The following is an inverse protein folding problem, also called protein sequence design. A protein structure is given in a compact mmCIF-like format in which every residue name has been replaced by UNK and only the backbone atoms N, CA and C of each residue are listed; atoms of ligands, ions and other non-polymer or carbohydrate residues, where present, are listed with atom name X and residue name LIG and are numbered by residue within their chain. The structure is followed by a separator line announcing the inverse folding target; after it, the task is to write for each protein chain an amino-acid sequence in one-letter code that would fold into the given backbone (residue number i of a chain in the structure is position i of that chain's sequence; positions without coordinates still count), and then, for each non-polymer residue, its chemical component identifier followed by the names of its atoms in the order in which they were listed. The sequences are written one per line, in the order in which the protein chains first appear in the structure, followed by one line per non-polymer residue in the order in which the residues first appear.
data_IF_422668076882
#
_entry.id   IF_422668076882
#
_cell.length_a   1.000
_cell.length_b   1.000
_cell.length_c   1.000
_cell.angle_alpha   90.00
_cell.angle_beta   90.00
_cell.angle_gamma   90.00
#
_symmetry.space_group_name_H-M   'P 1'
#
loop_
_entity.id
_entity.type
_entity.pdbx_description
1 polymer ?
#
# COMPACT_ATOMS: atom_id res chain seq x y z
N UNK A 1 9.01 -11.38 16.21
CA UNK A 1 9.19 -11.38 14.95
C UNK A 1 7.50 -11.52 14.07
N UNK A 2 6.69 -11.82 15.32
CA UNK A 2 5.00 -11.98 14.26
C UNK A 2 4.32 -10.36 14.31
N UNK A 3 4.96 -9.53 15.49
CA UNK A 3 4.77 -8.02 14.90
C UNK A 3 5.13 -7.31 13.87
N UNK A 4 5.75 -7.48 13.48
CA UNK A 4 6.48 -6.43 12.11
C UNK A 4 6.07 -7.14 10.41
N UNK A 5 5.10 -8.47 10.46
CA UNK A 5 4.62 -8.62 8.85
C UNK A 5 3.48 -7.64 9.47
N UNK A 6 2.40 -7.57 10.62
CA UNK A 6 1.28 -7.21 10.95
C UNK A 6 1.54 -5.65 11.18
N UNK A 7 2.48 -5.07 11.26
CA UNK A 7 2.89 -3.37 11.15
C UNK A 7 2.81 -3.17 9.87
N UNK A 8 3.80 -3.97 8.92
CA UNK A 8 4.28 -3.27 7.87
C UNK A 8 3.10 -3.69 6.57
N UNK A 9 1.59 -4.73 7.16
CA UNK A 9 0.86 -4.62 6.59
C UNK A 9 -0.32 -3.70 7.08
N UNK A 10 -0.29 -2.92 7.78
CA UNK A 10 -1.22 -1.99 8.80
C UNK A 10 -0.47 -0.81 7.81
N UNK A 11 0.81 -0.65 7.84
CA UNK A 11 1.71 0.66 7.18
C UNK A 11 1.05 0.55 5.76
N UNK A 12 1.02 -0.39 5.18
CA UNK A 12 -0.10 -0.98 3.43
C UNK A 12 -0.78 0.03 3.79
N UNK A 13 -2.38 -0.13 4.28
CA UNK A 13 -3.43 0.23 4.36
C UNK A 13 -3.35 1.64 5.04
N UNK A 14 -2.56 2.48 5.97
CA UNK A 14 -2.59 3.32 6.48
C UNK A 14 -2.19 5.05 4.90
N UNK A 15 -0.81 3.98 4.15
CA UNK A 15 -0.29 4.79 3.48
C UNK A 15 -1.38 4.84 1.94
N UNK A 16 -2.06 4.01 1.65
CA UNK A 16 -3.07 3.86 0.94
C UNK A 16 -4.09 4.90 0.96
N UNK A 17 -4.37 4.97 2.46
CA UNK A 17 -5.62 5.56 2.70
C UNK A 17 -5.06 7.02 3.20
N UNK A 18 -4.10 7.66 3.60
CA UNK A 18 -3.57 8.90 3.26
C UNK A 18 -3.34 9.40 1.72
N UNK A 19 -2.45 8.41 0.39
CA UNK A 19 -2.45 8.38 -0.44
C UNK A 19 -4.23 9.19 -1.18
N UNK A 20 -5.33 8.23 -0.72
CA UNK A 20 -6.51 8.48 -1.03
C UNK A 20 -7.06 9.85 -0.64
N UNK A 21 -6.91 9.93 0.89
CA UNK A 21 -7.32 11.37 0.84
C UNK A 21 -6.25 12.65 0.30
N UNK A 22 -4.80 12.60 0.07
CA UNK A 22 -4.41 13.83 -0.49
C UNK A 22 -5.15 13.77 -2.17
N UNK A 23 -5.00 12.43 -2.73
CA UNK A 23 -6.07 12.85 -3.66
C UNK A 23 -7.15 13.09 -4.05
N UNK A 24 -7.97 13.17 -2.81
CA UNK A 24 -9.59 13.69 -2.60
C UNK A 24 -9.26 15.52 -2.83
N UNK A 25 -8.14 15.43 -1.66
CA UNK A 25 -8.04 16.72 -1.72
C UNK A 25 -7.65 17.62 -3.00
N UNK A 26 -7.09 16.85 -3.74
CA UNK A 26 -6.47 16.79 -5.00
C UNK A 26 -7.62 17.44 -5.95
N UNK A 27 -8.70 16.90 -5.63
CA UNK A 27 -9.82 16.58 -6.13
C UNK A 27 -9.93 15.55 -7.49
N UNK A 28 -8.67 14.55 -7.88
CA UNK A 28 -8.74 13.45 -8.33
C UNK A 28 -8.97 12.53 -8.42
N UNK A 29 -9.87 11.95 -6.96
CA UNK A 29 -10.79 11.22 -6.23
C UNK A 29 -12.01 12.16 -5.49
N UNK A 30 -13.09 10.84 -5.58
CA UNK A 30 -14.77 11.63 -4.99
C UNK A 30 -14.26 11.39 -3.33
N UNK A 31 -14.88 12.18 -2.73
CA UNK A 31 -14.76 12.22 -1.45
C UNK A 31 -15.75 11.27 -1.02
N UNK A 32 -15.61 10.61 0.38
CA UNK A 32 -16.57 9.67 1.30
C UNK A 32 -16.76 8.63 0.47
N UNK A 33 -16.00 7.66 0.03
CA UNK A 33 -16.01 6.50 -0.83
C UNK A 33 -15.45 5.63 0.51
N UNK A 34 -15.76 4.60 1.01
CA UNK A 34 -15.13 2.91 1.51
C UNK A 34 -14.73 2.51 0.64
N UNK A 35 -13.55 2.18 0.89
CA UNK A 35 -12.99 1.39 0.21
C UNK A 35 -12.48 -0.58 1.00
N UNK A 36 -13.13 -1.32 0.45
CA UNK A 36 -12.40 -2.47 1.75
C UNK A 36 -11.38 -3.31 0.80
N UNK A 37 -10.16 -3.03 1.06
CA UNK A 37 -9.13 -2.69 0.31
C UNK A 37 -8.48 -4.70 1.12
N UNK A 38 -8.38 -5.50 0.71
CA UNK A 38 -7.55 -6.56 0.87
C UNK A 38 -6.10 -6.36 0.76
N UNK A 39 -5.16 -6.62 1.68
CA UNK A 39 -4.02 -6.27 1.61
C UNK A 39 -3.40 -7.97 2.14
N UNK A 40 -2.37 -8.79 0.81
CA UNK A 40 -1.69 -10.30 0.67
C UNK A 40 -0.63 -10.10 0.61
N UNK A 41 -0.14 -11.24 0.84
CA UNK A 41 1.69 -11.28 0.37
C UNK A 41 1.01 -12.47 -0.81
N UNK A 42 1.95 -11.67 -2.04
CA UNK A 42 2.05 -12.74 -3.55
C UNK A 42 2.55 -13.94 -3.12
N UNK A 43 2.20 -14.70 -3.98
CA UNK A 43 2.96 -15.72 -3.93
C UNK A 43 3.97 -16.01 -5.07
N UNK A 44 3.90 -15.09 -6.16
CA UNK A 44 5.39 -14.61 -6.54
C UNK A 44 6.12 -13.12 -6.33
N UNK A 45 7.64 -13.15 -5.59
CA UNK A 45 8.16 -12.69 -5.12
C UNK A 45 8.66 -11.38 -6.08
N UNK A 46 8.34 -11.46 -7.52
CA UNK A 46 8.57 -10.53 -8.21
C UNK A 46 7.44 -9.49 -8.12
N UNK A 47 6.37 -9.77 -7.64
CA UNK A 47 4.92 -9.12 -7.38
C UNK A 47 5.36 -8.26 -5.75
N UNK A 48 6.42 -8.09 -5.98
CA UNK A 48 6.61 -7.20 -4.23
C UNK A 48 6.42 -8.71 -3.15
N UNK A 49 6.32 -7.21 -1.89
CA UNK A 49 6.23 -8.08 -0.76
C UNK A 49 4.69 -7.86 -0.10
N UNK A 50 4.04 -6.91 -0.46
CA UNK A 50 2.49 -6.98 -0.39
C UNK A 50 2.02 -6.42 -1.63
N UNK A 51 0.42 -7.08 -1.66
CA UNK A 51 -0.06 -6.60 -2.92
C UNK A 51 -1.56 -5.98 -2.35
N UNK A 52 -1.80 -4.70 -2.64
CA UNK A 52 -3.55 -4.34 -2.38
C UNK A 52 -4.37 -4.33 -3.34
N UNK A 53 -5.36 -4.84 -2.74
CA UNK A 53 -6.49 -4.73 -4.25
C UNK A 53 -7.27 -3.88 -4.01
N UNK A 54 -7.13 -2.36 -3.38
CA UNK A 54 -7.40 -1.03 -2.89
C UNK A 54 -8.05 -0.51 -3.98
N UNK A 55 -7.34 -0.45 -5.54
CA UNK A 55 -8.03 0.03 -6.80
C UNK A 55 -9.44 -0.78 -7.17
N UNK A 56 -9.02 -1.84 -7.15
CA UNK A 56 -10.58 -3.15 -7.51
C UNK A 56 -11.31 -3.04 -6.95
N UNK A 57 -11.12 -2.85 -5.36
CA UNK A 57 -12.35 -2.79 -4.75
C UNK A 57 -12.83 -1.43 -4.74
N UNK A 58 -12.49 -0.45 -4.56
CA UNK A 58 -12.60 0.98 -4.87
C UNK A 58 -13.17 1.40 -6.01
N UNK A 59 -12.92 0.23 -7.14
CA UNK A 59 -13.59 0.89 -8.77
C UNK A 59 -14.82 1.19 -9.18
N UNK A 60 -15.99 0.42 -8.30
CA UNK A 60 -17.35 0.93 -8.07
C UNK A 60 -17.80 2.05 -7.26
N UNK A 61 -17.22 2.41 -6.31
CA UNK A 61 -17.26 3.24 -5.04
C UNK A 61 -16.57 4.84 -5.56
N UNK A 62 -15.72 4.85 -6.43
CA UNK A 62 -15.18 5.93 -7.14
C UNK A 62 -15.63 6.32 -8.59
N UNK A 63 -16.52 5.37 -9.21
CA UNK A 63 -16.71 5.53 -10.59
C UNK A 63 -16.05 5.66 -11.35
N UNK A 64 -13.94 5.05 -11.32
CA UNK A 64 -13.16 5.14 -11.96
C UNK A 64 -13.06 3.53 -11.92
N UNK A 65 -11.71 3.56 -13.21
CA UNK A 65 -11.12 2.66 -13.87
C UNK A 65 -10.19 2.06 -12.68
N UNK A 66 -10.38 0.78 -12.35
CA UNK A 66 -9.73 1.08 -11.31
C UNK A 66 -7.81 1.02 -11.57
N UNK A 67 -7.51 0.62 -12.84
CA UNK A 67 -5.92 1.44 -13.48
C UNK A 67 -5.73 2.67 -13.12
N UNK A 68 -6.81 3.94 -13.53
CA UNK A 68 -6.36 5.05 -12.95
C UNK A 68 -6.72 5.35 -11.44
N UNK A 69 -7.40 4.52 -11.00
CA UNK A 69 -7.48 4.99 -9.56
C UNK A 69 -5.89 4.14 -8.93
N UNK A 70 -5.14 3.34 -9.27
CA UNK A 70 -4.17 2.41 -8.49
C UNK A 70 -2.92 3.46 -9.34
N UNK A 71 -2.86 4.50 -10.28
CA UNK A 71 -2.15 5.59 -10.65
C UNK A 71 -2.22 6.88 -10.03
N UNK A 72 -3.43 7.17 -9.62
CA UNK A 72 -4.25 8.49 -8.91
C UNK A 72 -3.54 8.12 -7.15
N UNK A 73 -3.54 6.85 -7.01
CA UNK A 73 -2.83 6.53 -5.54
C UNK A 73 -2.07 6.52 -5.29
N UNK A 74 -0.84 5.84 -6.71
CA UNK A 74 0.85 5.60 -6.59
C UNK A 74 1.40 7.50 -7.00
N UNK A 75 0.57 8.43 -7.47
CA UNK A 75 0.63 9.32 -7.83
C UNK A 75 0.92 10.38 -6.51
N UNK A 76 0.06 10.27 -5.64
CA UNK A 76 -0.17 10.71 -3.97
C UNK A 76 0.33 10.03 -3.31
N UNK A 77 1.21 8.57 -3.51
CA UNK A 77 1.56 7.98 -2.07
C UNK A 77 2.85 9.02 -2.01
N UNK A 78 3.64 9.11 -0.64
CA UNK A 78 4.30 9.43 0.24
C UNK A 78 5.22 8.35 1.16
N UNK A 79 5.98 7.63 0.19
CA UNK A 79 6.69 6.21 1.03
C UNK A 79 8.04 7.03 1.86
N UNK A 80 8.28 8.08 2.18
CA UNK A 80 9.21 8.79 2.96
C UNK A 80 8.79 8.24 4.02
N UNK A 81 10.01 8.22 4.94
CA UNK A 81 10.05 7.29 6.51
C UNK A 81 9.27 5.85 6.61
N UNK A 82 8.43 5.25 5.75
CA UNK A 82 8.05 4.27 5.51
C UNK A 82 8.78 3.08 5.47
N UNK A 83 8.28 1.33 5.97
CA UNK A 83 9.33 0.44 5.04
C UNK A 83 9.13 -0.08 3.91
N UNK A 84 8.42 0.74 2.96
CA UNK A 84 8.56 0.58 1.63
C UNK A 84 9.44 1.39 0.73
N UNK A 85 10.00 0.52 0.09
CA UNK A 85 10.82 1.39 -0.76
C UNK A 85 10.08 1.63 -2.57
N UNK A 86 9.77 0.94 -3.13
CA UNK A 86 8.79 1.77 -4.14
C UNK A 86 7.33 0.57 -4.14
N UNK A 87 6.53 1.31 -5.09
CA UNK A 87 4.89 0.72 -5.28
C UNK A 87 4.87 0.94 -7.35
N UNK A 88 4.03 -0.78 -7.09
CA UNK A 88 4.23 -1.17 -8.67
C UNK A 88 2.88 -1.34 -9.07
N UNK A 89 1.99 -1.37 -10.22
CA UNK A 89 0.69 -1.49 -10.50
C UNK A 89 0.55 -2.28 -11.62
N UNK A 90 0.53 -3.51 -10.34
CA UNK A 90 0.12 -4.54 -11.93
C UNK A 90 -1.47 -5.30 -12.23
N UNK A 91 -1.39 -5.45 -13.50
CA UNK A 91 -2.75 -5.92 -14.02
C UNK A 91 -3.52 -4.92 -14.39
N UNK A 92 -4.75 -5.11 -13.85
CA UNK A 92 -5.40 -4.18 -14.02
C UNK A 92 -5.94 -3.62 -13.07
N UNK A 93 -4.94 -2.94 -11.77
CA UNK A 93 -4.69 -2.15 -10.32
C UNK A 93 -4.74 -3.23 -9.43
N UNK A 94 -3.92 -3.67 -8.93
CA UNK A 94 -3.09 -4.48 -7.95
C UNK A 94 -1.77 -3.41 -7.71
N UNK A 95 -1.93 -3.06 -6.26
CA UNK A 95 -0.59 -2.24 -5.61
C UNK A 95 0.28 -2.70 -5.12
N UNK A 96 1.19 -2.90 -5.81
CA UNK A 96 2.45 -3.99 -5.48
C UNK A 96 3.58 -3.07 -4.60
N UNK A 97 3.47 -3.62 -3.26
CA UNK A 97 4.59 -2.96 -2.22
C UNK A 97 5.77 -3.69 -2.33
N UNK A 98 7.05 -2.88 -2.36
CA UNK A 98 8.47 -3.71 -2.13
C UNK A 98 8.91 -3.06 -0.59
N UNK A 99 9.29 -3.85 0.23
CA UNK A 99 10.51 -3.42 1.49
C UNK A 99 11.55 -2.88 0.87
N UNK A 100 11.19 -2.18 1.87
CA UNK A 100 13.17 -1.38 1.61
C UNK A 100 13.45 -1.52 2.72
N UNK A 101 15.09 -1.10 3.00
CA UNK A 101 16.30 -1.54 3.84
C UNK A 101 15.82 -1.44 5.39
N UNK A 102 14.79 -0.36 5.14
CA UNK A 102 14.86 -0.05 7.10
C UNK A 102 13.81 -0.81 7.48
N UNK A 103 13.23 -1.69 6.53
CA UNK A 103 12.14 -2.97 7.56
C UNK A 103 13.17 -4.06 8.06
N UNK A 104 14.35 -4.30 7.30
CA UNK A 104 14.95 -5.26 7.65
C UNK A 104 15.97 -4.49 9.16
N UNK A 105 16.45 -3.49 8.44
CA UNK A 105 17.04 -3.11 9.72
C UNK A 105 15.84 -2.75 10.87
N UNK A 106 14.58 -2.30 11.27
CA UNK A 106 13.61 -2.49 12.58
C UNK A 106 13.71 -4.22 13.18
N UNK A 107 13.47 -4.78 11.85
CA UNK A 107 13.79 -6.41 12.16
C UNK A 107 14.66 -7.28 12.96
N UNK A 108 15.83 -6.16 12.47
CA UNK A 108 17.51 -6.91 13.28
C UNK A 108 17.56 -5.77 14.89
N UNK A 109 16.98 -4.37 14.90
CA UNK A 109 16.81 -4.39 16.30
C UNK A 109 15.88 -4.72 17.00
N UNK A 110 14.53 -5.08 16.88
CA UNK A 110 13.99 -5.94 17.57
C UNK A 110 14.68 -7.23 18.31
N UNK A 111 15.14 -8.03 17.20
CA UNK A 111 16.18 -9.67 17.67
C UNK A 111 16.96 -8.85 18.37
N UNK A 112 17.87 -7.61 18.82
CA UNK A 112 18.57 -7.20 19.42
C UNK A 112 18.36 -7.43 20.69
N UNK A 113 17.22 -6.41 20.95
CA UNK A 113 16.53 -6.29 22.30
C UNK A 113 15.95 -7.59 22.74
N UNK A 114 15.63 -8.75 22.27
CA UNK A 114 14.77 -10.30 22.55
C UNK A 114 15.75 -10.72 22.82
N UNK A 115 17.27 -10.66 22.85
CA UNK A 115 18.10 -11.45 23.40
C UNK A 115 18.94 -11.20 24.49
#
# INVERSE_FOLDING_TARGET
MSNKIQEARAQVAELTQAAYLRAVEAGKLPAGAEVKATIEIPKDTSHGDYASSYAMAGAKALHQAPRAIAQTIVDHLDLAGSYFQKVEIAGPGFLNFTLGPKWYQAVLADVEQEG
#
